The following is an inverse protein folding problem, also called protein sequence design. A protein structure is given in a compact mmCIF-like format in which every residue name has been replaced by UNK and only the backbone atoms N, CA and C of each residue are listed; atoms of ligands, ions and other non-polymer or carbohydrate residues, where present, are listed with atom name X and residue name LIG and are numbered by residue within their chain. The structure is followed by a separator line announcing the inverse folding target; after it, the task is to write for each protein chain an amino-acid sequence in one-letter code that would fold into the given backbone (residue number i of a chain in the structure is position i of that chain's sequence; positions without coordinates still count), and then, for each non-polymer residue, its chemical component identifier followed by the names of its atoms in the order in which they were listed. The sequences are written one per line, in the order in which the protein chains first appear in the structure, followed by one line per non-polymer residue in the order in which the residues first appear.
data_IF_860487566559
#
_entry.id   IF_860487566559
#
_cell.length_a   1.000
_cell.length_b   1.000
_cell.length_c   1.000
_cell.angle_alpha   90.00
_cell.angle_beta   90.00
_cell.angle_gamma   90.00
#
_symmetry.space_group_name_H-M   'P 1'
#
loop_
_entity.id
_entity.type
_entity.pdbx_description
1 polymer ?
#
# COMPACT_ATOMS: atom_id res chain seq x y z
N UNK A 1 7.54 3.81 -4.11
CA UNK A 1 6.34 3.34 -3.63
C UNK A 1 7.20 1.64 -3.50
N UNK A 2 6.61 0.39 -3.36
CA UNK A 2 7.39 -0.78 -2.72
C UNK A 2 6.78 -1.59 -3.17
N UNK A 3 6.88 -2.90 -2.12
CA UNK A 3 6.44 -4.52 -2.71
C UNK A 3 5.55 -4.50 -2.32
N UNK A 4 4.45 -5.32 -1.97
CA UNK A 4 3.34 -6.01 -1.80
C UNK A 4 3.20 -7.38 -2.06
N UNK A 5 3.58 -8.04 -0.85
CA UNK A 5 2.86 -9.96 -0.74
C UNK A 5 1.68 -9.90 -0.08
N UNK A 6 1.44 -10.63 -1.14
CA UNK A 6 -0.07 -10.86 -1.47
C UNK A 6 -0.57 -11.99 -0.15
N UNK A 7 -1.48 -11.56 0.64
CA UNK A 7 -1.79 -11.82 1.33
C UNK A 7 -3.44 -12.57 0.54
N UNK A 8 -3.97 -14.02 0.64
CA UNK A 8 -5.03 -14.19 -0.23
C UNK A 8 -5.40 -15.68 0.68
N UNK A 9 -6.81 -14.48 1.08
CA UNK A 9 -7.90 -15.98 2.19
C UNK A 9 -8.08 -17.69 1.44
N UNK A 10 -8.30 -17.59 0.24
CA UNK A 10 -8.38 -19.27 -0.26
C UNK A 10 -7.13 -19.92 -0.02
N UNK A 11 -5.82 -19.27 0.14
CA UNK A 11 -4.68 -20.09 0.50
C UNK A 11 -4.70 -20.32 2.31
N UNK A 12 -4.62 -18.85 2.37
CA UNK A 12 -4.91 -19.27 4.20
C UNK A 12 -5.92 -19.79 4.80
N UNK A 13 -6.80 -20.21 4.21
CA UNK A 13 -7.59 -21.52 4.33
C UNK A 13 -7.46 -23.15 3.94
N UNK A 14 -6.86 -22.98 2.79
CA UNK A 14 -6.12 -24.19 2.48
C UNK A 14 -4.78 -24.79 3.08
N UNK A 15 -3.97 -23.97 3.59
CA UNK A 15 -2.84 -23.81 4.35
C UNK A 15 -2.52 -23.68 5.65
N UNK A 16 -3.52 -23.33 6.43
CA UNK A 16 -4.11 -22.79 7.79
C UNK A 16 -3.50 -21.24 8.14
N UNK A 17 -3.90 -20.34 8.51
CA UNK A 17 -3.98 -19.55 9.32
C UNK A 17 -2.38 -19.51 9.88
N UNK A 18 -2.07 -19.55 10.68
CA UNK A 18 -0.73 -19.89 11.37
C UNK A 18 0.22 -20.16 10.35
N UNK A 19 0.42 -21.06 9.30
CA UNK A 19 1.19 -21.52 9.06
C UNK A 19 1.42 -20.27 7.70
N UNK A 20 0.51 -19.82 7.23
CA UNK A 20 0.20 -19.13 5.94
C UNK A 20 0.77 -18.03 6.29
N UNK A 21 0.43 -16.95 8.05
CA UNK A 21 1.40 -15.79 8.73
C UNK A 21 2.21 -16.18 8.60
N UNK A 22 3.07 -17.55 9.28
CA UNK A 22 4.59 -17.40 9.27
C UNK A 22 5.46 -17.01 7.98
N UNK A 23 4.76 -17.85 6.60
CA UNK A 23 5.20 -18.00 5.09
C UNK A 23 5.12 -16.65 4.64
N UNK A 24 4.35 -15.22 5.38
CA UNK A 24 4.30 -14.44 4.60
C UNK A 24 5.35 -13.32 5.68
N UNK A 25 5.19 -13.58 6.65
CA UNK A 25 6.54 -13.22 7.85
C UNK A 25 8.06 -13.41 7.47
N UNK A 26 8.18 -14.33 6.65
CA UNK A 26 9.28 -15.35 6.42
C UNK A 26 9.77 -13.90 5.37
N UNK A 27 9.21 -13.93 3.94
CA UNK A 27 8.86 -13.21 3.12
C UNK A 27 9.41 -11.56 3.30
N UNK A 28 8.27 -10.97 4.27
CA UNK A 28 8.68 -10.07 4.78
C UNK A 28 10.11 -9.66 5.40
N UNK A 29 10.21 -10.59 6.10
CA UNK A 29 11.51 -10.22 7.03
C UNK A 29 12.55 -10.52 6.24
N UNK A 30 12.57 -11.12 4.60
CA UNK A 30 13.56 -11.15 3.65
C UNK A 30 13.83 -9.87 3.05
N UNK A 31 12.81 -9.35 2.54
CA UNK A 31 12.54 -8.16 1.81
C UNK A 31 13.36 -6.83 3.30
N UNK A 32 12.85 -6.87 4.06
CA UNK A 32 12.99 -6.08 5.05
C UNK A 32 14.29 -5.95 5.45
N UNK A 33 15.25 -7.15 5.27
CA UNK A 33 16.51 -7.61 5.66
C UNK A 33 17.85 -6.74 4.34
N UNK A 34 16.71 -6.65 3.59
CA UNK A 34 17.37 -6.24 1.75
C UNK A 34 17.11 -4.52 1.97
N UNK A 35 16.74 -3.92 3.23
CA UNK A 35 16.17 -2.55 3.12
C UNK A 35 14.81 -1.98 2.26
N UNK A 36 14.66 -3.02 1.78
CA UNK A 36 13.45 -2.51 0.29
C UNK A 36 11.95 -2.18 1.34
N UNK A 37 11.62 -1.38 1.12
CA UNK A 37 9.82 -0.73 1.43
C UNK A 37 9.10 -2.14 1.28
N UNK A 38 8.61 -2.53 1.99
CA UNK A 38 7.61 -3.97 2.16
C UNK A 38 6.47 -4.41 2.57
N UNK A 39 4.83 -4.44 2.64
CA UNK A 39 4.03 -4.57 3.34
C UNK A 39 3.59 -5.62 2.56
N UNK A 40 2.52 -6.35 3.37
CA UNK A 40 2.10 -7.44 3.15
C UNK A 40 0.37 -6.92 2.98
N UNK A 41 -0.40 -7.16 2.06
CA UNK A 41 -1.66 -6.83 0.99
C UNK A 41 -2.58 -7.99 1.23
N UNK A 42 -3.77 -7.76 1.81
CA UNK A 42 -5.12 -8.50 1.23
C UNK A 42 -5.44 -8.72 -0.34
N UNK A 43 -5.34 -9.96 -1.05
CA UNK A 43 -5.77 -10.29 -2.24
C UNK A 43 -6.49 -9.08 -2.84
N UNK A 44 -7.72 -9.00 -1.92
CA UNK A 44 -8.89 -8.02 -2.65
C UNK A 44 -8.66 -6.56 -2.86
N UNK A 45 -7.29 -6.04 -2.70
CA UNK A 45 -6.62 -4.82 -3.42
C UNK A 45 -5.75 -5.27 -4.97
N UNK A 46 -6.02 -6.13 -5.20
CA UNK A 46 -5.71 -6.56 -6.34
C UNK A 46 -6.53 -6.11 -7.56
N UNK A 47 -7.74 -5.60 -6.82
CA UNK A 47 -9.28 -5.63 -7.51
C UNK A 47 -9.05 -3.71 -7.74
N UNK A 48 -9.10 -3.14 -7.16
CA UNK A 48 -9.46 -1.97 -6.55
C UNK A 48 -8.53 -0.95 -6.98
N UNK A 49 -7.70 -0.77 -8.15
CA UNK A 49 -6.74 0.21 -8.77
C UNK A 49 -5.53 0.70 -7.87
N UNK A 50 -5.29 -0.64 -6.59
CA UNK A 50 -4.40 -0.27 -5.26
C UNK A 50 -3.23 -0.40 -6.07
N UNK A 51 -3.26 -1.45 -7.16
CA UNK A 51 -1.62 -2.03 -7.90
C UNK A 51 -1.01 -0.59 -7.96
N UNK A 52 -1.64 0.07 -8.33
CA UNK A 52 -0.73 1.99 -9.26
C UNK A 52 -0.10 2.24 -8.32
N UNK A 53 0.26 1.87 -6.68
CA UNK A 53 0.54 2.46 -5.40
C UNK A 53 1.88 1.38 -5.15
N UNK A 54 2.10 0.54 -6.05
CA UNK A 54 3.00 -0.54 -6.12
C UNK A 54 3.73 -0.60 -6.78
N UNK A 55 5.08 -0.89 -6.54
CA UNK A 55 5.98 -1.04 -7.63
C UNK A 55 6.41 -2.41 -8.25
N UNK A 56 6.13 -3.44 -7.10
CA UNK A 56 6.00 -4.94 -7.35
C UNK A 56 4.90 -5.51 -6.45
N UNK A 57 4.63 -6.85 -7.19
CA UNK A 57 3.48 -7.45 -6.21
C UNK A 57 3.89 -9.06 -6.24
N UNK A 58 4.27 -9.43 -4.55
CA UNK A 58 4.69 -11.17 -5.06
C UNK A 58 3.86 -11.83 -4.44
N UNK A 59 3.70 -13.26 -4.61
CA UNK A 59 2.86 -14.05 -4.53
C UNK A 59 3.86 -15.33 -3.89
N UNK A 60 3.51 -15.40 -2.42
CA UNK A 60 4.34 -16.24 -1.65
C UNK A 60 3.50 -17.93 -1.12
N UNK A 61 4.15 -18.71 -1.83
CA UNK A 61 3.07 -19.97 -1.97
C UNK A 61 1.55 -19.75 -2.31
N UNK A 62 1.22 -18.78 -2.65
CA UNK A 62 -0.30 -18.16 -3.08
C UNK A 62 -1.11 -19.55 -4.13
N UNK A 63 -1.40 -20.92 -3.77
CA UNK A 63 -1.77 -21.65 -4.00
C UNK A 63 -3.05 -21.81 -4.23
N UNK A 64 -4.19 -20.83 -3.51
CA UNK A 64 -5.51 -21.42 -3.95
C UNK A 64 -5.86 -19.96 -4.10
N UNK A 65 -5.38 -18.86 -4.99
CA UNK A 65 -6.23 -18.17 -5.63
C UNK A 65 -6.48 -17.90 -6.90
N UNK A 66 -8.20 -17.29 -7.05
CA UNK A 66 -8.92 -17.50 -7.97
C UNK A 66 -8.20 -16.73 -9.36
N UNK A 67 -8.61 -17.00 -10.50
CA UNK A 67 -8.31 -16.82 -11.86
C UNK A 67 -8.66 -15.18 -12.43
N UNK A 68 -9.27 -14.69 -11.33
CA UNK A 68 -9.92 -13.51 -11.86
C UNK A 68 -8.84 -12.52 -11.40
N UNK A 69 -7.88 -12.80 -10.83
CA UNK A 69 -6.57 -11.64 -10.71
C UNK A 69 -5.84 -11.63 -12.17
N UNK A 70 -5.92 -12.47 -12.92
CA UNK A 70 -5.36 -12.47 -14.14
C UNK A 70 -5.53 -10.90 -15.14
N UNK A 71 -6.54 -10.72 -15.45
CA UNK A 71 -6.84 -9.36 -15.85
C UNK A 71 -6.17 -8.06 -15.36
N UNK A 72 -6.21 -8.18 -13.91
CA UNK A 72 -5.35 -6.64 -13.13
C UNK A 72 -4.09 -7.15 -13.24
N UNK A 73 -3.67 -8.24 -12.85
CA UNK A 73 -1.72 -8.25 -12.81
C UNK A 73 -1.71 -7.74 -14.43
N UNK A 74 -2.42 -8.09 -15.17
CA UNK A 74 -2.10 -8.02 -16.71
C UNK A 74 -2.03 -6.68 -16.97
N UNK A 75 -2.58 -5.82 -16.67
CA UNK A 75 -2.91 -4.28 -16.83
C UNK A 75 -1.79 -3.65 -15.92
N UNK A 76 -1.25 -4.10 -14.56
CA UNK A 76 -0.72 -3.79 -13.68
C UNK A 76 0.91 -3.85 -14.22
N UNK A 77 1.30 -5.17 -15.24
CA UNK A 77 1.80 -5.48 -15.75
C UNK A 77 2.54 -4.29 -16.79
N UNK A 78 1.48 -4.37 -17.96
CA UNK A 78 1.18 -2.98 -19.31
C UNK A 78 1.19 -1.64 -18.33
N UNK A 79 1.53 -1.82 -17.55
CA UNK A 79 1.66 -0.15 -16.58
C UNK A 79 3.18 0.08 -16.33
N UNK A 80 4.10 -0.88 -15.92
CA UNK A 80 5.33 -0.94 -15.99
C UNK A 80 5.70 -2.09 -14.59
N UNK A 81 4.46 -2.47 -13.50
CA UNK A 81 4.41 -3.01 -12.75
C UNK A 81 5.29 -4.78 -12.82
N UNK A 82 5.66 -4.83 -11.46
CA UNK A 82 6.38 -6.38 -11.60
C UNK A 82 5.47 -7.36 -10.59
N UNK A 83 5.69 -8.34 -11.12
CA UNK A 83 5.06 -9.66 -10.62
C UNK A 83 5.93 -10.71 -10.76
N UNK A 84 5.81 -11.00 -9.22
CA UNK A 84 6.73 -11.97 -8.87
C UNK A 84 5.81 -13.07 -8.18
N UNK A 85 6.02 -14.45 -8.36
CA UNK A 85 5.79 -15.44 -7.48
C UNK A 85 6.37 -16.74 -6.78
N UNK A 86 6.37 -17.11 -5.65
CA UNK A 86 6.95 -18.52 -5.67
C UNK A 86 5.83 -19.73 -5.95
N UNK A 87 6.83 -20.89 -6.02
CA UNK A 87 5.93 -22.21 -5.82
C UNK A 87 4.63 -22.00 -5.52
N UNK A 88 4.09 -23.12 -6.55
CA UNK A 88 2.65 -23.83 -6.78
C UNK A 88 1.48 -22.30 -6.94
N UNK A 89 1.61 -21.38 -6.93
CA UNK A 89 0.80 -19.96 -7.15
C UNK A 89 -0.20 -20.65 -8.62
N UNK A 90 -1.82 -20.39 -7.74
CA UNK A 90 -2.82 -20.57 -8.04
C UNK A 90 -3.31 -22.27 -8.55
N UNK A 91 -2.39 -23.37 -8.19
CA UNK A 91 -2.67 -24.47 -8.61
C UNK A 91 -3.58 -25.14 -7.90
N UNK A 92 -4.11 -25.07 -6.97
CA UNK A 92 -5.22 -25.39 -5.71
C UNK A 92 -6.02 -24.39 -5.53
N UNK A 93 -7.29 -25.57 -5.08
CA UNK A 93 -8.70 -24.86 -4.70
C UNK A 93 -8.10 -24.86 -3.41
N UNK A 94 -9.60 -23.82 -2.93
CA UNK A 94 -9.70 -23.92 -1.10
C UNK A 94 -9.51 -25.98 -0.52
N UNK A 95 -10.48 -26.67 -1.14
CA UNK A 95 -10.24 -28.14 -1.00
C UNK A 95 -8.95 -28.67 -0.95
N UNK A 96 -7.90 -28.11 -1.92
CA UNK A 96 -6.87 -29.01 -2.07
C UNK A 96 -6.91 -29.39 -3.20
N UNK A 97 -7.30 -28.94 -4.31
CA UNK A 97 -8.04 -30.25 -5.44
C UNK A 97 -6.86 -29.51 -6.69
N UNK A 98 -6.39 -30.00 -7.32
CA UNK A 98 -5.47 -29.66 -7.96
C UNK A 98 -6.58 -28.94 -9.84
N UNK A 99 -6.17 -27.63 -9.88
CA UNK A 99 -7.11 -26.43 -11.06
C UNK A 99 -5.71 -26.78 -12.08
N UNK A 100 -6.61 -25.75 -13.57
CA UNK A 100 -6.01 -25.79 -14.51
C UNK A 100 -5.56 -24.47 -13.96
N UNK A 101 -4.74 -24.08 -14.33
CA UNK A 101 -3.56 -22.88 -14.04
C UNK A 101 -2.75 -22.43 -15.40
N UNK A 102 -3.33 -22.70 -16.69
CA UNK A 102 -2.41 -22.48 -17.84
C UNK A 102 -1.75 -21.26 -18.12
N UNK A 103 -2.80 -20.39 -16.98
CA UNK A 103 -2.48 -19.06 -17.54
C UNK A 103 -1.16 -18.32 -16.67
N UNK A 104 -1.02 -19.09 -15.94
CA UNK A 104 0.31 -19.01 -14.78
C UNK A 104 1.43 -19.04 -15.90
N UNK A 105 1.49 -20.19 -16.51
CA UNK A 105 2.38 -20.61 -17.34
C UNK A 105 2.17 -19.42 -18.64
N UNK A 106 1.43 -19.53 -19.02
CA UNK A 106 1.12 -18.12 -20.25
C UNK A 106 1.76 -16.72 -19.39
N UNK A 107 1.70 -15.98 -18.21
CA UNK A 107 1.99 -14.75 -17.86
C UNK A 107 3.38 -15.19 -17.26
N UNK A 108 3.67 -15.49 -17.01
CA UNK A 108 5.37 -15.51 -16.58
C UNK A 108 6.41 -16.38 -17.71
N UNK A 109 5.49 -16.98 -18.99
CA UNK A 109 6.58 -17.42 -20.05
C UNK A 109 7.10 -18.54 -19.61
N UNK A 110 6.43 -19.39 -18.86
CA UNK A 110 7.08 -21.34 -18.96
C UNK A 110 5.93 -21.91 -19.47
N UNK A 111 6.23 -23.42 -18.99
CA UNK A 111 5.52 -24.81 -19.57
C UNK A 111 4.34 -24.15 -18.26
N UNK A 112 3.45 -25.21 -19.07
CA UNK A 112 2.30 -25.58 -18.16
C UNK A 112 3.12 -26.11 -16.59
N UNK A 113 2.92 -25.59 -15.05
CA UNK A 113 3.33 -25.71 -14.38
C UNK A 113 2.95 -26.91 -13.64
N UNK A 114 3.62 -27.91 -12.85
CA UNK A 114 3.57 -29.57 -12.64
C UNK A 114 3.98 -29.38 -11.40
N UNK A 115 3.15 -29.93 -10.03
CA UNK A 115 3.47 -29.99 -8.77
C UNK A 115 4.38 -31.46 -8.72
N UNK A 116 5.29 -31.75 -8.20
CA UNK A 116 5.79 -33.00 -7.92
C UNK A 116 5.83 -33.01 -6.20
N UNK A 117 5.55 -34.60 -5.82
CA UNK A 117 5.88 -34.32 -4.32
C UNK A 117 7.74 -34.54 -3.33
N UNK A 118 8.28 -34.60 -4.42
CA UNK A 118 9.59 -35.14 -4.42
C UNK A 118 10.65 -33.65 -4.36
N UNK A 119 10.97 -33.41 -3.39
CA UNK A 119 12.08 -32.62 -3.45
C UNK A 119 13.49 -32.74 -4.27
N UNK A 120 13.72 -31.94 -5.22
CA UNK A 120 14.52 -31.17 -6.55
C UNK A 120 15.82 -30.60 -5.42
N UNK A 121 17.33 -30.97 -6.10
CA UNK A 121 17.91 -30.56 -5.77
C UNK A 121 18.20 -29.22 -6.39
N UNK A 122 18.19 -27.92 -6.12
CA UNK A 122 18.47 -26.81 -6.50
C UNK A 122 19.70 -26.19 -6.23
N UNK A 123 20.71 -25.51 -7.65
CA UNK A 123 22.14 -25.61 -8.03
C UNK A 123 22.04 -23.99 -7.72
N UNK A 124 22.66 -22.91 -6.89
CA UNK A 124 22.63 -21.31 -7.58
C UNK A 124 24.34 -21.23 -7.44
N UNK A 125 24.52 -20.23 -8.58
CA UNK A 125 26.03 -19.76 -8.39
C UNK A 125 26.42 -18.43 -8.50
N UNK A 126 26.57 -17.90 -7.46
CA UNK A 126 26.82 -16.44 -7.16
C UNK A 126 28.11 -16.22 -6.74
N UNK A 127 29.14 -15.21 -7.30
CA UNK A 127 30.62 -15.09 -7.49
C UNK A 127 31.28 -15.85 -7.25
N UNK A 128 31.22 -17.36 -8.65
CA UNK A 128 31.78 -18.73 -8.50
C UNK A 128 31.85 -19.52 -7.23
N UNK A 129 30.73 -19.16 -5.75
CA UNK A 129 30.54 -20.36 -5.19
C UNK A 129 29.16 -20.71 -5.47
N UNK A 130 29.64 -22.02 -5.33
CA UNK A 130 28.38 -23.06 -5.59
C UNK A 130 27.36 -23.46 -4.24
N UNK A 131 26.09 -23.33 -4.31
CA UNK A 131 25.56 -23.50 -3.37
C UNK A 131 24.49 -24.52 -3.97
N UNK A 132 23.97 -25.84 -3.16
CA UNK A 132 23.25 -26.90 -3.38
C UNK A 132 22.08 -26.74 -2.35
N UNK A 133 20.61 -26.97 -2.31
CA UNK A 133 19.92 -27.14 -1.12
C UNK A 133 18.55 -28.02 -2.45
N UNK A 134 18.00 -28.79 -1.23
CA UNK A 134 16.41 -29.36 -1.55
C UNK A 134 15.08 -28.87 -1.01
N UNK A 135 14.80 -28.26 -2.15
CA UNK A 135 13.36 -27.93 -1.93
C UNK A 135 12.07 -28.67 -2.43
N UNK A 136 10.82 -28.61 -1.72
CA UNK A 136 9.57 -28.83 -2.96
C UNK A 136 9.77 -27.74 -3.91
N UNK A 137 9.28 -28.33 -4.74
CA UNK A 137 9.96 -27.63 -6.28
C UNK A 137 8.21 -28.20 -7.16
N UNK A 138 8.04 -27.08 -7.85
CA UNK A 138 7.04 -26.80 -9.08
C UNK A 138 8.28 -27.31 -10.56
N UNK A 139 7.71 -27.76 -10.82
CA UNK A 139 8.58 -28.57 -12.56
C UNK A 139 7.55 -27.59 -13.39
N UNK A 140 8.68 -27.00 -13.92
CA UNK A 140 8.69 -25.46 -15.03
C UNK A 140 9.65 -25.42 -15.93
N UNK A 141 9.62 -25.09 -17.14
CA UNK A 141 10.75 -24.95 -18.25
C UNK A 141 10.49 -23.35 -18.78
N UNK A 142 11.00 -22.60 -19.36
CA UNK A 142 11.03 -21.22 -19.92
C UNK A 142 10.74 -21.25 -21.22
N UNK A 143 9.52 -20.87 -21.63
CA UNK A 143 8.90 -20.54 -22.77
C UNK A 143 9.17 -19.59 -23.42
N UNK A 144 9.19 -19.39 -24.97
CA UNK A 144 9.49 -17.73 -25.54
C UNK A 144 10.71 -16.55 -25.11
N UNK A 145 12.01 -17.95 -24.54
CA UNK A 145 13.09 -16.98 -24.31
C UNK A 145 13.60 -16.30 -23.03
N UNK A 146 12.87 -16.42 -21.68
CA UNK A 146 13.32 -15.73 -20.78
C UNK A 146 14.46 -15.85 -20.61
N UNK A 147 15.05 -15.42 -19.02
CA UNK A 147 16.01 -15.39 -18.67
C UNK A 147 16.14 -16.74 -17.39
N UNK A 148 17.18 -17.13 -17.66
CA UNK A 148 16.79 -18.54 -16.76
C UNK A 148 18.03 -18.07 -15.46
N UNK A 149 18.05 -18.05 -14.00
CA UNK A 149 19.01 -18.53 -13.08
C UNK A 149 18.65 -19.67 -12.29
N UNK A 150 19.50 -20.26 -11.74
CA UNK A 150 19.50 -21.20 -11.26
C UNK A 150 19.38 -22.30 -11.66
N UNK A 151 19.17 -23.44 -11.28
CA UNK A 151 19.18 -24.85 -12.18
C UNK A 151 18.75 -25.93 -10.98
N UNK A 152 18.28 -27.01 -11.50
CA UNK A 152 17.43 -28.33 -10.75
C UNK A 152 18.30 -28.85 -11.35
N UNK A 153 19.68 -29.73 -10.52
CA UNK A 153 20.31 -30.77 -10.35
C UNK A 153 19.57 -32.23 -11.53
N UNK A 154 20.31 -31.92 -12.60
CA UNK A 154 19.68 -34.04 -13.31
C UNK A 154 18.65 -33.17 -13.81
N UNK A 155 17.92 -32.28 -14.13
CA UNK A 155 16.83 -32.15 -14.93
C UNK A 155 16.74 -31.42 -15.55
N UNK A 156 15.83 -31.09 -16.67
CA UNK A 156 15.51 -30.02 -17.58
C UNK A 156 14.84 -28.50 -17.85
N UNK A 157 14.39 -28.46 -15.96
CA UNK A 157 13.34 -27.76 -15.50
C UNK A 157 14.67 -26.76 -14.59
N UNK A 158 13.70 -25.63 -14.98
CA UNK A 158 14.44 -24.05 -14.54
C UNK A 158 14.01 -23.80 -12.77
N UNK A 159 15.21 -23.18 -12.07
CA UNK A 159 14.69 -22.73 -10.77
C UNK A 159 13.96 -21.21 -10.81
N UNK A 160 14.64 -20.68 -11.16
CA UNK A 160 14.24 -18.95 -11.46
C UNK A 160 13.83 -19.00 -13.22
N UNK A 161 13.21 -18.63 -13.37
CA UNK A 161 12.47 -18.02 -14.68
C UNK A 161 12.01 -16.40 -14.79
N UNK A 162 12.85 -15.44 -15.16
CA UNK A 162 13.04 -14.09 -15.59
C UNK A 162 12.57 -13.33 -16.70
N UNK A 163 11.44 -12.56 -16.79
CA UNK A 163 11.10 -11.84 -17.98
C UNK A 163 11.54 -10.36 -17.67
N UNK A 164 11.42 -9.11 -18.42
CA UNK A 164 11.37 -8.02 -18.37
C UNK A 164 10.65 -7.49 -16.98
N UNK A 165 9.29 -7.96 -16.91
CA UNK A 165 8.31 -7.61 -15.65
C UNK A 165 7.82 -8.57 -15.05
N UNK A 166 8.91 -9.77 -14.89
CA UNK A 166 8.18 -10.80 -14.07
C UNK A 166 8.88 -11.74 -13.86
N UNK A 167 9.25 -12.65 -12.23
CA UNK A 167 10.55 -13.30 -11.89
C UNK A 167 9.24 -14.47 -11.24
N UNK A 168 9.40 -15.80 -11.52
CA UNK A 168 8.96 -16.48 -11.37
C UNK A 168 9.85 -17.50 -10.65
N UNK A 169 9.74 -18.05 -8.99
CA UNK A 169 10.70 -18.81 -8.24
C UNK A 169 9.62 -20.37 -8.26
N UNK A 170 10.30 -21.47 -8.66
CA UNK A 170 10.05 -22.65 -8.79
C UNK A 170 9.92 -23.33 -7.57
N UNK A 171 11.01 -22.92 -6.51
CA UNK A 171 11.16 -23.80 -5.20
C UNK A 171 10.17 -23.31 -4.37
N UNK A 172 9.62 -23.89 -2.97
CA UNK A 172 9.16 -23.63 -1.76
C UNK A 172 9.93 -22.66 -1.20
N UNK A 173 10.12 -21.60 -1.73
CA UNK A 173 10.83 -20.52 -0.20
C UNK A 173 10.07 -19.92 0.70
N UNK A 174 10.32 -19.42 2.08
CA UNK A 174 9.57 -19.29 2.50
C UNK A 174 8.51 -19.95 3.90
N UNK A 175 9.41 -21.47 3.54
CA UNK A 175 8.18 -22.21 3.51
C UNK A 175 8.39 -22.35 5.62
N UNK A 176 7.67 -23.13 6.41
CA UNK A 176 7.35 -23.57 7.99
C UNK A 176 9.05 -23.66 8.06
N UNK A 177 9.30 -24.96 7.58
CA UNK A 177 10.48 -25.51 8.22
C UNK A 177 12.18 -25.04 7.76
N UNK A 178 12.31 -23.83 7.33
CA UNK A 178 13.11 -22.91 6.56
C UNK A 178 14.24 -23.32 7.60
N UNK A 179 15.40 -23.38 6.87
CA UNK A 179 17.28 -23.18 7.74
C UNK A 179 17.72 -22.04 7.15
N UNK A 180 18.55 -21.83 8.40
CA UNK A 180 19.56 -20.68 7.89
C UNK A 180 20.23 -21.07 6.40
N UNK A 181 20.53 -21.91 5.88
CA UNK A 181 20.97 -22.27 4.53
C UNK A 181 20.13 -21.98 3.33
N UNK A 182 19.41 -22.17 3.51
CA UNK A 182 17.81 -21.72 2.35
C UNK A 182 17.87 -19.89 2.35
N UNK A 183 18.49 -19.38 3.17
CA UNK A 183 18.16 -17.64 3.56
C UNK A 183 19.44 -17.11 2.02
N UNK A 184 20.23 -17.97 1.55
CA UNK A 184 21.02 -17.21 0.44
C UNK A 184 19.88 -17.47 -0.99
N UNK A 185 19.16 -18.47 -0.88
CA UNK A 185 18.19 -18.84 -2.39
C UNK A 185 16.96 -17.34 -2.23
N UNK A 186 16.55 -17.23 -0.78
CA UNK A 186 15.66 -15.94 -0.46
C UNK A 186 16.23 -14.51 -0.92
N UNK A 187 17.31 -14.55 -0.20
CA UNK A 187 17.96 -13.15 -0.89
C UNK A 187 18.57 -13.27 -2.55
N UNK A 188 18.58 -14.29 -2.95
CA UNK A 188 18.93 -14.25 -4.46
C UNK A 188 17.43 -13.60 -5.01
N UNK A 189 16.28 -14.88 -4.80
CA UNK A 189 15.00 -13.84 -4.82
C UNK A 189 14.74 -12.43 -5.08
N UNK A 190 14.71 -12.27 -3.96
CA UNK A 190 14.92 -10.89 -3.24
C UNK A 190 15.83 -9.49 -4.25
N UNK A 191 16.62 -10.16 -4.56
CA UNK A 191 18.00 -9.89 -5.35
C UNK A 191 17.60 -9.41 -7.11
N UNK A 192 16.95 -10.33 -7.39
CA UNK A 192 16.85 -10.56 -8.69
C UNK A 192 15.20 -9.86 -8.73
N UNK A 193 14.30 -9.95 -7.84
CA UNK A 193 12.81 -8.94 -7.83
C UNK A 193 13.49 -7.55 -7.75
N UNK A 194 14.75 -7.30 -6.90
CA UNK A 194 15.24 -5.89 -7.03
C UNK A 194 15.89 -5.27 -7.87
N UNK A 195 16.56 -6.14 -8.71
CA UNK A 195 17.14 -5.88 -10.33
C UNK A 195 16.23 -5.39 -11.35
N UNK A 196 15.22 -6.09 -11.31
CA UNK A 196 14.00 -5.92 -12.35
C UNK A 196 13.11 -4.35 -11.77
N UNK A 197 13.06 -3.63 -10.41
CA UNK A 197 12.52 -2.44 -10.53
C UNK A 197 13.37 -1.78 -10.72
N UNK A 198 14.57 -1.84 -10.71
CA UNK A 198 15.54 -0.50 -11.23
C UNK A 198 15.04 0.79 -10.36
N UNK A 199 14.63 0.76 -9.30
CA UNK A 199 14.54 1.65 -8.24
C UNK A 199 15.34 2.05 -6.91
N UNK A 200 15.93 2.68 -7.02
CA UNK A 200 16.70 3.73 -5.97
C UNK A 200 15.93 3.32 -4.48
N UNK A 201 16.28 2.96 -4.08
CA UNK A 201 15.37 2.92 -2.49
C UNK A 201 15.71 3.59 -1.36
N UNK A 202 17.23 3.73 -1.84
CA UNK A 202 18.23 4.51 -0.48
C UNK A 202 17.77 5.93 -0.08
N UNK A 203 17.67 6.08 0.81
CA UNK A 203 17.44 7.27 1.70
C UNK A 203 15.73 7.15 2.07
N UNK A 204 15.11 6.25 2.06
CA UNK A 204 13.77 5.77 1.96
C UNK A 204 13.72 6.32 3.74
N UNK A 205 12.70 7.84 3.62
CA UNK A 205 12.21 7.86 5.51
C UNK A 205 11.04 7.00 5.39
N UNK A 206 11.14 6.25 6.70
CA UNK A 206 10.19 5.36 7.14
C UNK A 206 10.02 5.91 9.23
N UNK A 207 8.77 6.52 8.99
CA UNK A 207 8.14 6.58 10.14
C UNK A 207 6.96 5.80 10.54
N UNK A 208 7.22 5.90 12.19
CA UNK A 208 6.31 4.26 12.47
C UNK A 208 4.95 5.07 12.53
N UNK A 209 3.69 4.15 12.29
CA UNK A 209 2.30 4.28 11.52
C UNK A 209 1.77 4.95 12.52
N UNK A 210 1.64 4.71 13.85
CA UNK A 210 0.84 5.01 14.87
C UNK A 210 1.82 6.65 15.11
N UNK A 211 2.66 7.41 14.48
CA UNK A 211 3.45 8.50 15.19
C UNK A 211 2.79 9.77 13.43
N UNK A 212 2.60 8.56 12.37
CA UNK A 212 1.87 9.79 11.19
C UNK A 212 0.68 9.34 10.99
N UNK A 213 -0.10 9.06 11.49
CA UNK A 213 -1.41 8.23 11.18
C UNK A 213 -2.03 9.36 11.96
N UNK A 214 -1.84 10.80 13.04
CA UNK A 214 -2.64 11.68 12.89
C UNK A 214 -2.53 12.62 12.04
N UNK A 215 -1.19 12.90 11.35
CA UNK A 215 -1.04 13.88 10.42
C UNK A 215 -1.98 12.95 8.66
N UNK A 216 -2.06 11.82 8.77
CA UNK A 216 -2.60 11.34 7.47
C UNK A 216 -4.12 11.61 7.61
N UNK A 217 -4.65 11.58 8.72
CA UNK A 217 -6.19 12.24 9.24
C UNK A 217 -6.12 13.49 8.86
N UNK A 218 -5.28 14.29 9.00
CA UNK A 218 -5.20 16.30 8.70
C UNK A 218 -5.36 16.42 7.48
N UNK A 219 -4.18 15.42 6.85
CA UNK A 219 -3.71 15.79 5.19
C UNK A 219 -5.49 14.97 4.57
N UNK A 220 -5.91 14.24 4.83
CA UNK A 220 -7.20 13.82 4.07
C UNK A 220 -8.18 14.48 4.48
N UNK A 221 -8.13 15.15 5.15
CA UNK A 221 -9.88 15.84 5.42
C UNK A 221 -9.18 17.48 4.83
N UNK A 222 -8.19 18.13 4.64
CA UNK A 222 -7.96 19.05 3.70
C UNK A 222 -7.95 18.92 2.41
N UNK A 223 -7.41 17.52 1.83
CA UNK A 223 -7.94 17.30 0.71
C UNK A 223 -9.43 16.90 0.06
N UNK A 224 -10.14 16.74 1.41
CA UNK A 224 -11.50 16.57 1.08
C UNK A 224 -11.99 18.07 1.18
N UNK A 225 -11.60 18.82 1.97
CA UNK A 225 -11.80 20.45 1.59
C UNK A 225 -11.75 20.88 0.49
N UNK A 226 -10.76 20.92 0.29
CA UNK A 226 -10.02 21.22 -1.23
C UNK A 226 -10.86 20.96 -2.40
N UNK A 227 -11.04 19.83 -2.68
CA UNK A 227 -12.15 19.06 -3.39
C UNK A 227 -13.09 19.59 -3.36
N UNK A 228 -13.87 20.11 -2.18
CA UNK A 228 -15.12 20.47 -1.76
C UNK A 228 -15.30 21.99 -2.46
N UNK A 229 -14.37 22.81 -1.89
CA UNK A 229 -14.16 24.20 -2.54
C UNK A 229 -14.03 24.05 -3.95
N UNK A 230 -13.46 23.21 -5.11
CA UNK A 230 -12.98 23.17 -6.01
C UNK A 230 -14.55 22.66 -6.67
N UNK A 231 -15.11 21.94 -6.15
CA UNK A 231 -16.54 21.64 -6.62
C UNK A 231 -17.71 22.27 -6.73
N UNK A 232 -17.46 23.83 -5.93
CA UNK A 232 -17.97 24.66 -5.71
C UNK A 232 -18.14 25.99 -6.57
N UNK A 233 -16.65 25.99 -6.28
CA UNK A 233 -16.14 27.31 -7.38
C UNK A 233 -16.41 26.84 -8.81
N UNK A 234 -16.31 25.47 -9.77
CA UNK A 234 -16.81 25.19 -10.75
C UNK A 234 -18.12 25.33 -11.19
N UNK A 235 -18.86 25.31 -10.13
CA UNK A 235 -20.81 25.59 -10.40
C UNK A 235 -20.67 27.23 -10.92
N UNK A 236 -19.64 28.15 -10.17
CA UNK A 236 -19.82 29.71 -10.38
C UNK A 236 -18.92 30.05 -11.34
N UNK A 237 -18.03 29.66 -11.64
CA UNK A 237 -17.26 30.14 -12.77
C UNK A 237 -15.76 29.02 -13.45
N UNK A 238 -15.55 29.10 -14.55
CA UNK A 238 -14.54 28.83 -15.12
C UNK A 238 -13.47 28.80 -14.61
N UNK A 239 -12.64 27.41 -14.13
CA UNK A 239 -11.07 27.19 -13.57
C UNK A 239 -10.43 27.10 -14.22
N UNK A 240 -9.34 27.62 -14.16
CA UNK A 240 -8.04 27.18 -15.01
C UNK A 240 -7.53 26.31 -15.14
N UNK A 241 -7.06 25.14 -16.70
CA UNK A 241 -6.36 24.04 -16.30
C UNK A 241 -5.48 23.52 -15.14
N UNK A 242 -4.79 24.44 -14.95
CA UNK A 242 -3.46 24.32 -13.49
C UNK A 242 -4.18 23.91 -12.30
N UNK A 243 -5.64 24.32 -11.94
CA UNK A 243 -6.56 23.99 -10.84
C UNK A 243 -7.42 22.62 -10.87
N UNK A 244 -7.90 22.51 -12.39
CA UNK A 244 -8.39 21.00 -12.71
C UNK A 244 -7.34 20.11 -12.54
N UNK A 245 -5.95 20.03 -12.96
CA UNK A 245 -4.58 19.11 -12.55
C UNK A 245 -4.72 19.24 -11.27
N UNK A 246 -4.66 20.21 -10.21
CA UNK A 246 -4.47 20.06 -8.97
C UNK A 246 -5.67 19.61 -8.81
N UNK A 247 -6.86 19.50 -8.76
CA UNK A 247 -8.01 18.39 -8.53
C UNK A 247 -7.99 17.01 -8.95
N UNK A 248 -7.42 16.65 -10.05
CA UNK A 248 -7.28 15.60 -10.41
C UNK A 248 -6.25 14.81 -9.65
N UNK A 249 -5.07 15.57 -9.23
CA UNK A 249 -4.00 15.17 -7.81
C UNK A 249 -4.24 15.17 -6.79
N UNK A 250 -5.28 15.65 -6.69
CA UNK A 250 -5.89 15.74 -5.35
C UNK A 250 -6.97 14.23 -4.94
N UNK A 251 -7.30 13.68 -6.09
CA UNK A 251 -8.10 13.10 -6.09
C UNK A 251 -6.83 11.42 -6.03
N UNK A 252 -6.11 11.21 -6.78
CA UNK A 252 -5.47 10.16 -6.68
C UNK A 252 -4.72 10.32 -5.37
N UNK A 253 -4.46 11.50 -4.42
CA UNK A 253 -3.53 11.51 -3.59
C UNK A 253 -4.27 11.39 -2.36
N UNK A 254 -5.30 11.47 -2.44
CA UNK A 254 -7.00 10.49 -1.65
C UNK A 254 -6.91 9.22 -1.58
N UNK A 255 -6.75 8.54 -2.54
CA UNK A 255 -6.68 7.23 -3.07
C UNK A 255 -5.43 6.63 -2.31
N UNK A 256 -4.34 7.19 -2.42
CA UNK A 256 -2.96 6.92 -2.15
C UNK A 256 -2.71 6.98 -0.48
N UNK A 257 -3.10 7.83 -0.08
CA UNK A 257 -3.71 8.23 1.48
C UNK A 257 -4.29 7.10 1.96
N UNK A 258 -5.29 6.87 1.42
CA UNK A 258 -6.75 5.72 1.81
C UNK A 258 -5.90 4.29 2.00
N UNK A 259 -5.15 4.17 0.57
CA UNK A 259 -4.32 2.80 0.86
C UNK A 259 -3.34 2.79 1.65
N UNK A 260 -2.41 3.55 1.86
CA UNK A 260 -1.86 3.67 2.83
C UNK A 260 -1.92 3.86 4.48
N UNK A 261 -2.84 3.93 4.77
CA UNK A 261 -3.52 4.15 5.72
C UNK A 261 -4.34 3.01 6.21
N UNK A 262 -5.02 1.96 5.15
CA UNK A 262 -5.61 0.79 5.20
C UNK A 262 -4.60 -0.46 5.37
N UNK A 263 -3.61 -0.20 4.58
CA UNK A 263 -2.32 -0.73 4.96
C UNK A 263 -1.34 -0.98 6.10
N UNK A 264 -1.51 -0.07 6.54
CA UNK A 264 -0.50 0.40 7.56
C UNK A 264 0.76 1.02 7.41
N UNK A 265 1.07 1.79 5.95
CA UNK A 265 2.35 1.45 5.51
C UNK A 265 3.06 2.47 6.18
N UNK A 266 4.53 2.09 7.00
CA UNK A 266 5.37 3.09 7.25
C UNK A 266 6.18 3.57 6.05
N UNK A 267 5.90 3.36 5.07
CA UNK A 267 7.34 3.92 3.58
C UNK A 267 5.89 4.79 3.01
N UNK A 268 4.69 5.07 2.57
CA UNK A 268 4.09 5.20 1.77
C UNK A 268 3.40 7.02 2.54
N UNK A 269 3.05 6.95 4.16
CA UNK A 269 2.89 7.68 4.60
C UNK A 269 3.61 9.10 4.78
N UNK A 270 4.87 8.57 5.26
CA UNK A 270 5.71 9.94 4.73
C UNK A 270 6.25 10.46 3.40
N UNK A 271 5.77 9.80 2.57
CA UNK A 271 5.46 10.61 1.48
C UNK A 271 4.30 11.36 0.39
N UNK A 272 3.19 10.98 0.68
CA UNK A 272 2.20 11.30 0.20
C UNK A 272 1.21 12.41 1.36
N UNK A 273 1.87 12.30 2.74
CA UNK A 273 1.45 13.04 3.55
C UNK A 273 1.94 15.33 3.33
N UNK A 274 2.95 15.08 3.27
CA UNK A 274 3.75 16.26 2.70
C UNK A 274 3.15 16.67 1.10
N UNK A 275 3.11 15.97 0.69
CA UNK A 275 2.47 16.29 -0.86
C UNK A 275 1.10 16.18 -1.36
N UNK A 276 0.29 15.75 -0.40
CA UNK A 276 -1.21 15.73 0.17
C UNK A 276 -1.28 17.01 1.02
N UNK A 277 -0.69 17.53 1.44
CA UNK A 277 -0.78 19.10 2.47
C UNK A 277 -0.77 20.14 1.24
N UNK A 278 0.49 19.97 0.55
CA UNK A 278 0.71 21.11 -0.61
C UNK A 278 -0.38 21.01 -1.75
N UNK A 279 -0.91 20.07 -2.25
CA UNK A 279 -1.64 20.32 -2.97
C UNK A 279 -3.31 20.06 -2.40
N UNK A 280 -2.93 20.07 -1.45
CA UNK A 280 -4.67 20.86 -0.82
C UNK A 280 -4.62 21.93 0.11
N UNK A 281 -3.63 22.64 0.49
CA UNK A 281 -3.65 23.82 0.52
C UNK A 281 -3.43 24.75 -0.64
N UNK A 282 -2.94 24.50 -1.69
CA UNK A 282 -2.67 25.10 -3.14
C UNK A 282 -4.03 25.07 -4.05
N UNK A 283 -4.92 23.83 -4.34
CA UNK A 283 -6.08 23.89 -4.25
C UNK A 283 -7.24 24.80 -3.65
N UNK A 284 -7.45 24.65 -1.87
CA UNK A 284 -8.33 25.19 -1.87
C UNK A 284 -7.63 27.33 -1.70
N UNK A 285 -6.76 27.25 -1.74
CA UNK A 285 -6.45 28.88 -2.19
C UNK A 285 -6.88 29.19 -3.31
N UNK A 286 -6.72 29.05 -4.28
CA UNK A 286 -6.59 28.96 -5.65
C UNK A 286 -8.31 28.66 -6.02
N UNK A 287 -8.91 28.00 -5.22
CA UNK A 287 -10.79 27.74 -5.52
C UNK A 287 -11.41 28.42 -4.16
N UNK A 288 -10.90 28.82 -3.22
CA UNK A 288 -11.65 29.74 -2.34
C UNK A 288 -12.05 30.71 -2.42
N UNK A 289 -13.79 31.18 -2.60
CA UNK A 289 -13.54 32.66 -2.66
C UNK A 289 -13.51 33.82 -1.22
N UNK A 290 -13.36 33.31 -0.78
CA UNK A 290 -12.83 33.82 0.69
C UNK A 290 -11.12 33.39 0.63
N UNK A 291 -10.14 34.37 0.20
CA UNK A 291 -9.18 34.47 0.28
C UNK A 291 -8.13 34.21 2.02
N UNK A 292 -9.04 33.55 2.49
CA UNK A 292 -8.11 33.18 4.08
C UNK A 292 -7.73 31.75 4.12
N UNK A 293 -6.64 32.21 4.59
CA UNK A 293 -5.60 30.69 4.47
C UNK A 293 -6.44 29.59 5.38
N UNK A 294 -6.06 28.07 5.01
CA UNK A 294 -6.86 26.88 5.89
C UNK A 294 -6.64 27.23 7.32
N UNK A 295 -5.36 27.37 7.50
CA UNK A 295 -4.93 27.28 9.07
C UNK A 295 -5.71 28.36 9.86
N UNK A 296 -6.28 29.72 9.45
CA UNK A 296 -6.87 30.57 10.05
C UNK A 296 -8.16 30.22 9.89
N UNK A 297 -9.01 28.96 9.67
CA UNK A 297 -10.26 28.55 9.66
C UNK A 297 -9.91 27.46 10.33
N UNK A 298 -8.73 26.35 10.97
CA UNK A 298 -9.34 25.55 11.56
C UNK A 298 -8.40 26.45 12.88
N UNK A 299 -7.45 27.09 12.95
CA UNK A 299 -7.64 27.58 14.30
C UNK A 299 -8.76 28.61 14.98
N UNK A 300 -9.81 29.42 14.31
CA UNK A 300 -11.18 29.69 14.49
C UNK A 300 -12.25 28.62 14.66
N UNK A 301 -11.88 27.52 14.11
CA UNK A 301 -12.86 26.26 14.61
C UNK A 301 -12.50 25.73 16.05
N UNK A 302 -11.36 25.52 16.35
CA UNK A 302 -10.43 25.07 17.40
C UNK A 302 -10.92 26.45 18.18
N UNK A 303 -11.15 27.64 18.18
CA UNK A 303 -11.00 28.44 18.90
C UNK A 303 -12.73 27.89 19.42
N UNK A 304 -13.59 28.17 18.66
CA UNK A 304 -15.38 28.26 18.84
C UNK A 304 -15.37 26.66 19.59
N UNK A 305 -14.80 25.88 19.04
CA UNK A 305 -15.06 24.21 19.54
C UNK A 305 -14.56 24.47 21.37
N UNK A 306 -13.60 24.91 21.69
CA UNK A 306 -13.19 25.09 22.85
C UNK A 306 -14.34 26.03 23.73
N UNK A 307 -14.82 26.80 23.30
CA UNK A 307 -15.64 27.47 23.95
C UNK A 307 -17.04 27.34 23.78
N UNK A 308 -17.52 26.64 22.92
CA UNK A 308 -18.86 25.75 23.27
C UNK A 308 -18.54 24.62 24.25
N UNK A 309 -17.21 23.91 24.51
CA UNK A 309 -17.39 23.09 25.48
C UNK A 309 -17.28 23.88 26.96
N UNK A 310 -16.47 25.19 27.06
CA UNK A 310 -16.63 25.97 28.16
C UNK A 310 -18.31 26.13 28.64
N UNK A 311 -19.23 27.04 27.38
CA UNK A 311 -19.93 27.48 28.15
C UNK A 311 -20.59 26.03 28.14
N UNK A 312 -20.53 24.75 27.47
CA UNK A 312 -21.57 23.78 27.93
C UNK A 312 -21.74 23.59 29.83
N UNK A 313 -20.44 24.00 30.28
CA UNK A 313 -20.18 23.56 31.80
C UNK A 313 -20.31 24.68 32.63
N UNK A 314 -20.82 25.97 32.02
CA UNK A 314 -21.18 26.74 32.92
C UNK A 314 -22.32 27.07 33.44
N UNK A 315 -22.27 27.65 34.49
CA UNK A 315 -23.95 27.00 35.39
C UNK A 315 -24.52 28.71 34.77
N UNK A 316 -25.95 27.93 34.18
CA UNK A 316 -26.66 29.26 33.53
C UNK A 316 -27.01 29.92 35.27
N UNK A 317 -27.29 31.53 35.04
CA UNK A 317 -27.72 31.99 35.83
C UNK A 317 -29.24 32.23 36.03
N UNK A 318 -30.00 32.50 37.04
CA UNK A 318 -31.20 32.80 36.88
C UNK A 318 -31.68 34.08 36.32
N UNK A 319 -32.24 33.63 35.18
CA UNK A 319 -32.95 35.09 34.05
C UNK A 319 -31.54 35.48 33.24
N UNK A 320 -30.42 34.55 32.60
CA UNK A 320 -29.51 35.17 31.98
C UNK A 320 -30.00 36.01 30.87
N UNK A 321 -29.35 37.02 30.62
CA UNK A 321 -29.52 38.11 29.60
C UNK A 321 -28.39 37.26 28.33
N UNK A 322 -28.86 36.77 27.48
CA UNK A 322 -28.19 36.46 26.29
C UNK A 322 -28.07 37.20 24.95
N UNK A 323 -26.29 37.41 24.99
CA UNK A 323 -26.43 38.03 23.89
C UNK A 323 -25.92 37.10 22.77
N UNK A 324 -26.42 37.12 21.49
CA UNK A 324 -26.33 36.09 20.24
C UNK A 324 -25.16 37.18 19.02
N UNK A 325 -24.09 36.86 19.36
CA UNK A 325 -23.31 37.64 18.23
C UNK A 325 -22.03 36.81 17.65
N UNK A 326 -21.26 37.41 16.78
CA UNK A 326 -20.56 36.39 16.26
C UNK A 326 -18.83 36.62 16.47
N UNK A 327 -17.76 36.37 16.18
CA UNK A 327 -16.27 36.67 16.47
C UNK A 327 -16.19 38.49 16.71
N UNK A 328 -16.85 39.02 16.53
CA UNK A 328 -16.68 40.91 16.59
C UNK A 328 -17.30 41.06 18.02
N UNK A 329 -18.28 39.89 18.69
CA UNK A 329 -18.88 40.63 19.66
C UNK A 329 -18.01 39.71 21.01
N UNK A 330 -17.25 38.57 20.53
CA UNK A 330 -16.44 38.75 21.76
C UNK A 330 -15.36 39.50 22.56
N UNK A 331 -15.04 40.28 21.51
CA UNK A 331 -14.32 41.74 22.07
C UNK A 331 -15.02 42.69 22.69
N UNK A 332 -16.36 42.65 22.65
CA UNK A 332 -17.06 43.56 23.90
C UNK A 332 -16.95 43.14 25.37
N UNK A 333 -16.10 43.78 26.41
CA UNK A 333 -15.96 43.67 27.20
C UNK A 333 -17.32 43.45 28.36
N UNK A 334 -18.70 42.87 28.17
CA UNK A 334 -19.83 43.05 29.12
C UNK A 334 -20.05 43.54 29.64
N UNK A 335 -19.39 42.74 30.92
CA UNK A 335 -18.76 42.89 32.10
C UNK A 335 -18.83 44.48 32.88
N UNK A 336 -17.49 45.16 32.10
CA UNK A 336 -17.84 46.21 31.84
C UNK A 336 -18.74 47.55 31.87
N UNK A 337 -19.69 47.06 30.96
CA UNK A 337 -20.68 47.59 30.82
C UNK A 337 -22.41 47.18 31.75
N UNK A 338 -22.06 46.39 31.85
CA UNK A 338 -22.96 46.09 32.61
C UNK A 338 -22.61 45.12 34.36
N UNK A 339 -22.23 45.48 35.19
CA UNK A 339 -20.93 45.55 36.25
C UNK A 339 -22.10 44.78 37.35
N UNK A 340 -23.68 44.83 37.29
CA UNK A 340 -24.08 44.27 38.56
C UNK A 340 -25.51 43.65 38.10
N UNK A 341 -25.19 42.84 36.92
CA UNK A 341 -25.81 41.92 36.50
C UNK A 341 -25.38 40.71 35.94
N UNK A 342 -25.75 39.63 36.06
CA UNK A 342 -24.79 38.18 35.76
C UNK A 342 -24.61 37.55 34.33
N UNK A 343 -23.85 38.44 33.90
CA UNK A 343 -23.05 38.32 32.13
C UNK A 343 -22.21 37.15 32.34
N UNK A 344 -23.52 36.16 31.55
CA UNK A 344 -22.21 34.94 31.07
C UNK A 344 -22.08 35.39 29.29
N UNK A 345 -21.35 34.82 28.62
CA UNK A 345 -20.68 34.89 27.21
C UNK A 345 -21.28 33.68 26.40
#
# INVERSE_FOLDING_TARGET
MGIGIIKDRNTELLLGEQNYELILKKAYDAFDRAFLPVLIVDSEYIHDDALQFLDAVVFVSTSAIDECIKEPLRQFKENGGIVAATYNLAMFDVEGNSQDNSWVGEFFSMSSPVVDDKNYQALLELDGEKTTLSFETTLVKPINFPQTTGSLIDTEYSSFIKTDNTLYCSLNLFSVETTEKEQVFEDFFVSELYSLMDKDYYGLITLEYEEIKPLASETRNLLRVGQREYRKSQRIQALTPEVEELYEESLLLSKALQFAVETRSAYHLPIYVPLGNKIATELYEKTSPTKIPYEIIQARGSYWANKVELYSTEEIPDNPIVFIGDSLTDRYDLSKYYPDLPVIN
#
